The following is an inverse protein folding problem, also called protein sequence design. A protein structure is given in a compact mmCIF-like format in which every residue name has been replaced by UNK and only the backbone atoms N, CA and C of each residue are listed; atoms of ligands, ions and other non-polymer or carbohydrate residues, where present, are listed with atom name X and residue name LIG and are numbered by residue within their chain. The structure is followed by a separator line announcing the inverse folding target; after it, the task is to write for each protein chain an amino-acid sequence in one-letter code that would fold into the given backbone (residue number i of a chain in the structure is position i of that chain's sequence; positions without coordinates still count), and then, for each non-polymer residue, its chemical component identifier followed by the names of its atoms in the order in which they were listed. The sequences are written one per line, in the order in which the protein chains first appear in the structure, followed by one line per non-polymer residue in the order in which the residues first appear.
data_IF_327717578217
#
_entry.id   IF_327717578217
#
_cell.length_a   1.000
_cell.length_b   1.000
_cell.length_c   1.000
_cell.angle_alpha   90.00
_cell.angle_beta   90.00
_cell.angle_gamma   90.00
#
_symmetry.space_group_name_H-M   'P 1'
#
loop_
_entity.id
_entity.type
_entity.pdbx_description
1 polymer ?
#
# COMPACT_ATOMS: atom_id res chain seq x y z
N UNK A 1 18.68 8.36 -2.07
CA UNK A 1 17.97 7.20 -2.00
C UNK A 1 16.77 8.77 -1.49
N UNK A 2 15.52 8.69 -2.70
CA UNK A 2 14.25 9.12 -2.22
C UNK A 2 13.73 9.04 -0.53
N UNK A 3 12.62 9.98 -0.01
CA UNK A 3 12.17 9.72 0.92
C UNK A 3 11.40 8.43 1.01
N UNK A 4 10.55 8.49 -0.22
CA UNK A 4 9.88 7.04 -0.51
C UNK A 4 10.31 5.90 -0.53
N UNK A 5 11.60 5.79 -1.01
CA UNK A 5 12.67 5.00 -0.76
C UNK A 5 12.84 4.48 0.89
N UNK A 6 13.39 5.40 0.86
CA UNK A 6 13.66 5.61 2.67
C UNK A 6 12.85 4.57 3.54
N UNK A 7 11.95 5.14 3.34
CA UNK A 7 10.26 4.80 4.03
C UNK A 7 10.18 3.17 3.48
N UNK A 8 9.85 2.62 2.86
CA UNK A 8 10.27 1.80 1.83
C UNK A 8 11.41 0.66 2.46
N UNK A 9 12.50 1.03 1.98
CA UNK A 9 13.49 0.69 2.34
C UNK A 9 13.54 0.25 4.07
N UNK A 10 13.18 0.73 5.42
CA UNK A 10 12.90 0.80 6.58
C UNK A 10 11.89 0.08 6.86
N UNK A 11 10.61 0.10 6.15
CA UNK A 11 9.50 -1.39 5.86
C UNK A 11 10.39 -2.79 5.72
N UNK A 12 11.06 -2.86 4.92
CA UNK A 12 11.85 -3.76 4.85
C UNK A 12 13.09 -4.58 5.79
N UNK A 13 13.54 -3.54 6.34
CA UNK A 13 14.84 -4.19 7.05
C UNK A 13 13.80 -4.46 8.42
N UNK A 14 12.72 -4.07 9.01
CA UNK A 14 11.83 -4.22 9.72
C UNK A 14 11.38 -5.93 9.85
N UNK A 15 11.54 -6.67 9.23
CA UNK A 15 11.17 -8.39 8.92
C UNK A 15 12.26 -9.23 9.61
N UNK A 16 11.84 -9.60 10.41
CA UNK A 16 12.76 -10.33 10.62
C UNK A 16 14.12 -11.79 9.84
N UNK A 17 15.17 -11.83 10.18
CA UNK A 17 16.34 -12.18 9.39
C UNK A 17 16.36 -10.91 7.48
N UNK A 18 15.73 -9.81 7.85
CA UNK A 18 16.54 -8.58 6.60
C UNK A 18 16.82 -7.96 7.06
N UNK A 19 18.52 -8.01 6.98
CA UNK A 19 19.20 -6.42 7.42
C UNK A 19 19.31 -5.75 6.34
N UNK A 20 19.96 -4.94 6.58
CA UNK A 20 20.50 -3.81 5.58
C UNK A 20 21.22 -4.31 4.20
N UNK A 21 21.81 -5.12 4.61
CA UNK A 21 22.32 -5.19 3.24
C UNK A 21 21.46 -6.11 2.22
N UNK A 22 20.91 -7.33 3.02
CA UNK A 22 19.73 -8.33 1.81
C UNK A 22 18.46 -6.78 1.47
N UNK A 23 17.98 -5.90 2.57
CA UNK A 23 17.49 -4.71 1.92
C UNK A 23 17.55 -4.17 0.74
N UNK A 24 18.75 -3.63 0.62
CA UNK A 24 19.59 -3.07 -0.24
C UNK A 24 19.69 -3.84 -1.76
N UNK A 25 19.62 -5.02 -1.51
CA UNK A 25 19.98 -5.74 -2.72
C UNK A 25 18.97 -6.28 -3.04
N UNK A 26 17.58 -6.35 -2.36
CA UNK A 26 16.48 -6.46 -3.03
C UNK A 26 15.76 -5.56 -3.69
N UNK A 27 15.83 -4.26 -3.13
CA UNK A 27 15.56 -2.79 -4.11
C UNK A 27 16.18 -2.71 -5.14
N UNK A 28 16.33 -4.00 -6.36
CA UNK A 28 17.05 -3.91 -7.75
C UNK A 28 15.70 -3.28 -8.89
N UNK A 29 14.44 -3.18 -8.03
CA UNK A 29 13.15 -2.84 -8.62
C UNK A 29 12.41 -1.95 -8.14
N UNK A 30 11.57 -0.90 -9.17
CA UNK A 30 11.10 0.51 -8.23
C UNK A 30 10.45 -0.17 -7.15
N UNK A 31 10.28 0.51 -6.20
CA UNK A 31 9.65 0.64 -5.05
C UNK A 31 8.18 0.33 -5.19
N UNK A 32 7.48 0.70 -5.97
CA UNK A 32 6.07 0.27 -6.65
C UNK A 32 5.60 -1.09 -7.02
N UNK A 33 6.55 -1.39 -7.53
CA UNK A 33 6.64 -2.92 -8.35
C UNK A 33 7.02 -3.72 -7.26
N UNK A 34 8.01 -3.77 -6.33
CA UNK A 34 8.01 -4.11 -5.14
C UNK A 34 6.65 -4.66 -3.96
N UNK A 35 6.16 -3.02 -3.78
CA UNK A 35 4.85 -3.01 -3.31
C UNK A 35 4.07 -3.98 -3.64
N UNK A 36 3.82 -3.73 -4.99
CA UNK A 36 2.57 -4.49 -5.13
C UNK A 36 2.85 -5.92 -5.40
N UNK A 37 4.09 -6.74 -5.37
CA UNK A 37 4.33 -8.22 -4.61
C UNK A 37 3.98 -8.25 -3.96
N UNK A 38 4.38 -7.54 -2.54
CA UNK A 38 3.43 -7.85 -1.14
C UNK A 38 2.52 -7.48 -1.16
N UNK A 39 1.63 -6.42 -1.54
CA UNK A 39 0.71 -6.43 -1.66
C UNK A 39 -0.64 -7.93 -2.29
N UNK A 40 -0.48 -7.96 -3.43
CA UNK A 40 -0.87 -9.10 -4.11
C UNK A 40 -0.25 -10.50 -3.70
N UNK A 41 0.30 -11.15 -2.67
CA UNK A 41 1.25 -11.87 -2.00
C UNK A 41 1.86 -12.49 -2.64
N UNK A 42 2.75 -12.25 -4.07
CA UNK A 42 3.44 -12.85 -5.04
C UNK A 42 4.46 -13.24 -4.54
N UNK A 43 4.52 -14.29 -3.91
CA UNK A 43 5.49 -15.19 -3.52
C UNK A 43 6.69 -15.39 -4.30
N UNK A 44 6.67 -15.89 -5.37
CA UNK A 44 7.13 -16.15 -6.55
C UNK A 44 7.74 -15.14 -6.91
N UNK A 45 7.22 -14.13 -7.52
CA UNK A 45 7.91 -12.55 -7.75
C UNK A 45 8.45 -11.85 -6.82
N UNK A 46 8.64 -12.50 -5.20
CA UNK A 46 9.57 -11.90 -4.21
C UNK A 46 10.54 -12.63 -4.30
N UNK A 47 10.79 -13.90 -4.47
CA UNK A 47 11.85 -14.74 -4.85
C UNK A 47 12.54 -14.68 -6.00
N UNK A 48 12.63 -14.00 -7.34
CA UNK A 48 13.11 -13.34 -7.91
C UNK A 48 14.25 -11.95 -7.15
N UNK A 49 13.53 -11.43 -6.30
CA UNK A 49 14.90 -10.33 -5.58
C UNK A 49 15.73 -11.05 -4.69
N UNK A 50 17.08 -10.70 -5.72
CA UNK A 50 18.62 -11.01 -4.63
C UNK A 50 18.44 -11.01 -3.06
N UNK A 51 18.95 -12.22 -2.76
CA UNK A 51 18.67 -12.83 -1.29
C UNK A 51 17.80 -13.26 -1.06
N UNK A 52 16.26 -13.16 -1.45
CA UNK A 52 14.88 -13.37 -1.20
C UNK A 52 14.98 -14.75 -1.39
N UNK A 53 14.77 -16.06 -0.49
CA UNK A 53 14.31 -17.07 -0.61
C UNK A 53 12.65 -16.93 -0.40
N UNK A 54 12.30 -18.66 -0.56
CA UNK A 54 10.64 -18.91 -0.43
C UNK A 54 10.34 -18.41 1.02
N UNK A 55 11.17 -19.00 2.11
CA UNK A 55 10.68 -18.55 3.53
C UNK A 55 10.71 -16.86 3.83
N UNK A 56 11.53 -16.13 3.30
CA UNK A 56 11.74 -15.00 3.45
C UNK A 56 10.50 -14.16 2.99
N UNK A 57 10.29 -14.42 2.16
CA UNK A 57 9.11 -13.62 1.03
C UNK A 57 7.66 -14.16 1.53
N UNK A 58 7.59 -15.32 2.39
CA UNK A 58 6.84 -15.46 3.35
C UNK A 58 6.44 -14.46 4.61
N UNK A 59 7.72 -14.43 5.34
CA UNK A 59 7.84 -13.47 6.81
C UNK A 59 7.73 -11.95 5.24
N UNK A 60 7.93 -11.50 5.16
CA UNK A 60 8.19 -10.04 4.18
C UNK A 60 6.40 -9.80 3.68
N UNK A 61 5.72 -10.99 3.49
CA UNK A 61 3.99 -10.53 3.06
C UNK A 61 3.46 -10.48 4.21
N UNK A 62 3.34 -11.34 5.38
CA UNK A 62 3.13 -12.01 6.47
C UNK A 62 3.16 -10.36 7.21
N UNK A 63 4.02 -9.76 7.31
CA UNK A 63 4.69 -8.56 8.07
C UNK A 63 3.88 -7.25 7.76
N UNK A 64 4.20 -7.15 6.23
CA UNK A 64 4.40 -5.99 5.64
C UNK A 64 2.78 -5.93 4.56
N UNK A 65 2.12 -6.52 4.43
CA UNK A 65 0.95 -6.51 3.28
C UNK A 65 0.08 -5.45 4.06
N UNK A 66 -0.55 -5.61 4.83
CA UNK A 66 -1.24 -4.49 5.42
C UNK A 66 -0.53 -2.65 5.10
N UNK A 67 0.90 -2.78 5.94
CA UNK A 67 1.45 -1.67 6.21
C UNK A 67 1.98 -1.18 4.37
N UNK A 68 1.81 -1.93 3.64
CA UNK A 68 2.41 -2.08 2.43
C UNK A 68 1.32 -1.29 1.57
N UNK A 69 -0.07 -1.50 2.00
CA UNK A 69 -1.29 -0.90 1.19
C UNK A 69 -1.31 0.30 1.70
N UNK A 70 -1.38 0.77 2.72
CA UNK A 70 -0.89 1.96 3.30
C UNK A 70 -0.30 2.86 3.02
N UNK A 71 0.96 2.47 2.93
CA UNK A 71 2.06 3.19 2.41
C UNK A 71 1.81 3.54 0.80
N UNK A 72 1.30 2.65 0.06
CA UNK A 72 1.26 2.77 -1.73
C UNK A 72 -0.07 4.14 -1.71
N UNK A 73 -0.32 3.69 -0.73
CA UNK A 73 -2.09 5.34 -0.79
C UNK A 73 -1.46 6.19 -0.54
N UNK A 74 -0.40 6.36 0.72
CA UNK A 74 0.23 7.60 0.96
C UNK A 74 1.36 8.49 -0.26
N UNK A 75 1.78 7.44 -1.05
CA UNK A 75 2.70 7.96 -2.31
C UNK A 75 1.41 8.09 -3.22
N UNK A 76 0.39 8.24 -3.39
CA UNK A 76 -0.86 8.33 -4.21
C UNK A 76 -1.04 9.62 -4.16
N UNK A 77 -1.74 9.78 -2.52
CA UNK A 77 -1.96 10.92 -2.08
C UNK A 77 -1.30 12.19 -2.21
N UNK A 78 -0.21 12.06 -2.14
CA UNK A 78 1.17 12.62 -2.36
C UNK A 78 1.32 13.16 -3.70
N UNK A 79 1.07 12.70 -4.53
CA UNK A 79 1.14 13.33 -6.37
C UNK A 79 0.11 13.52 -6.25
N UNK A 80 -1.02 12.77 -6.07
CA UNK A 80 -2.55 13.14 -6.49
C UNK A 80 -2.90 14.58 -6.13
N UNK A 81 -3.10 14.49 -4.66
CA UNK A 81 -3.62 15.76 -4.67
C UNK A 81 -3.43 15.77 -2.45
N UNK A 82 -3.18 17.19 -1.62
CA UNK A 82 -3.36 17.34 -0.75
C UNK A 82 -4.47 17.40 0.51
N UNK A 83 -5.40 17.48 -0.45
CA UNK A 83 -6.88 17.79 -0.11
C UNK A 83 -7.40 16.26 0.78
N UNK A 84 -6.91 15.26 0.75
CA UNK A 84 -7.09 14.37 1.19
C UNK A 84 -6.60 14.17 2.79
N UNK A 85 -6.80 14.25 4.05
CA UNK A 85 -5.85 14.16 4.96
C UNK A 85 -5.12 12.96 5.25
N UNK A 86 -4.30 12.80 5.50
CA UNK A 86 -3.67 11.31 5.71
C UNK A 86 -4.30 10.56 7.00
N UNK A 87 -4.50 10.69 7.94
CA UNK A 87 -5.02 10.51 9.25
C UNK A 87 -6.72 10.07 8.45
N UNK A 88 -7.31 10.83 8.09
CA UNK A 88 -8.36 10.53 7.13
C UNK A 88 -8.50 9.11 5.98
N UNK A 89 -7.65 9.44 5.52
CA UNK A 89 -7.25 7.96 4.24
C UNK A 89 -6.90 7.27 5.13
N UNK A 90 -6.19 6.82 5.89
CA UNK A 90 -5.87 5.39 6.70
C UNK A 90 -7.27 5.29 7.39
N UNK A 91 -7.69 6.74 8.16
CA UNK A 91 -9.46 5.88 8.91
C UNK A 91 -9.96 4.70 7.78
N UNK A 92 -10.01 5.92 6.53
CA UNK A 92 -11.31 5.03 6.00
C UNK A 92 -11.19 3.91 4.95
N UNK A 93 -9.35 3.19 5.48
CA UNK A 93 -8.66 2.05 4.85
C UNK A 93 -9.08 0.81 5.95
N UNK A 94 -8.69 1.56 6.95
CA UNK A 94 -9.13 0.55 8.17
C UNK A 94 -10.32 0.24 8.20
N UNK A 95 -11.45 1.21 7.78
CA UNK A 95 -12.52 0.82 8.13
C UNK A 95 -13.70 -0.08 6.88
N UNK A 96 -13.01 0.01 5.72
CA UNK A 96 -13.03 -0.53 4.52
C UNK A 96 -12.45 -1.75 4.55
N UNK A 97 -11.63 -2.17 5.45
CA UNK A 97 -11.32 -3.80 5.55
C UNK A 97 -11.74 -4.07 7.00
N UNK A 98 -12.29 -3.69 8.06
CA UNK A 98 -13.25 -3.84 8.88
C UNK A 98 -14.65 -4.11 8.34
N UNK A 99 -15.14 -3.67 7.26
CA UNK A 99 -16.06 -4.15 6.61
C UNK A 99 -16.59 -5.60 5.46
N UNK A 100 -15.32 -6.01 5.36
CA UNK A 100 -14.91 -6.94 4.64
C UNK A 100 -14.07 -6.90 3.72
N UNK A 101 -13.33 -5.75 3.31
CA UNK A 101 -12.86 -5.57 2.04
C UNK A 101 -11.39 -5.79 2.38
N UNK A 102 -10.44 -6.89 1.45
CA UNK A 102 -9.19 -7.06 1.65
C UNK A 102 -8.14 -5.96 1.29
N UNK A 103 -6.83 -5.56 2.22
CA UNK A 103 -6.49 -4.83 2.20
C UNK A 103 -6.19 -4.18 0.36
N UNK A 104 -5.56 -5.27 -0.57
CA UNK A 104 -5.64 -4.69 -1.65
C UNK A 104 -7.14 -3.97 -2.71
N UNK A 105 -7.81 -4.40 -1.88
CA UNK A 105 -9.37 -4.13 -2.54
C UNK A 105 -9.37 -2.84 -2.19
N UNK A 106 -9.39 -2.40 -0.44
CA UNK A 106 -9.48 -1.33 0.23
C UNK A 106 -8.32 -0.41 -0.40
N UNK A 107 -7.19 -0.78 -0.76
CA UNK A 107 -6.57 0.50 -1.73
C UNK A 107 -6.49 0.60 -2.60
N UNK A 108 -7.28 -0.15 -3.66
CA UNK A 108 -7.58 0.00 -4.85
C UNK A 108 -9.07 1.01 -5.25
N UNK A 109 -9.70 0.52 -4.27
CA UNK A 109 -10.65 1.63 -3.81
C UNK A 109 -10.94 2.99 -3.51
N UNK A 110 -9.78 3.25 -2.17
CA UNK A 110 -9.06 4.42 -2.45
C UNK A 110 -8.34 5.25 -3.41
N UNK A 111 -7.59 4.54 -4.01
CA UNK A 111 -6.61 4.80 -5.21
C UNK A 111 -7.38 5.30 -6.11
N UNK A 112 -8.48 4.52 -6.75
CA UNK A 112 -9.45 5.25 -7.21
C UNK A 112 -9.81 6.79 -7.20
N UNK A 113 -10.46 6.33 -6.16
CA UNK A 113 -11.40 7.86 -5.16
C UNK A 113 -10.42 9.12 -5.78
N UNK A 114 -9.26 8.43 -4.93
CA UNK A 114 -7.89 10.14 -4.96
C UNK A 114 -7.65 10.68 -6.56
N UNK A 115 -7.51 9.49 -7.64
CA UNK A 115 -7.52 9.97 -9.01
C UNK A 115 -8.68 10.52 -9.61
N UNK A 116 -10.19 10.07 -8.97
CA UNK A 116 -11.13 10.77 -9.85
C UNK A 116 -11.76 11.82 -9.15
N UNK A 117 -11.48 12.29 -8.02
CA UNK A 117 -12.06 13.06 -6.85
C UNK A 117 -11.29 14.13 -6.94
N UNK A 118 -11.37 15.44 -7.18
CA UNK A 118 -10.92 16.26 -6.05
C UNK A 118 -11.41 16.97 -5.41
N UNK A 119 -12.41 17.16 -5.17
CA UNK A 119 -13.08 17.61 -3.55
C UNK A 119 -12.78 17.33 -2.14
N UNK A 120 -12.86 17.87 -1.55
CA UNK A 120 -12.30 17.89 0.06
C UNK A 120 -13.28 16.70 0.88
N UNK A 121 -12.80 16.14 1.58
CA UNK A 121 -13.87 14.91 2.13
C UNK A 121 -13.10 15.33 3.88
N UNK A 122 -14.36 15.49 4.86
CA UNK A 122 -13.91 16.07 6.07
C UNK A 122 -14.20 15.01 7.00
N UNK A 123 -14.57 13.59 7.22
CA UNK A 123 -14.67 12.73 7.66
C UNK A 123 -15.08 11.38 6.70
N UNK A 124 -14.69 10.02 7.94
CA UNK A 124 -14.67 8.44 7.16
C UNK A 124 -16.04 8.46 6.76
N UNK A 125 -17.10 8.64 6.86
CA UNK A 125 -18.70 8.51 6.53
C UNK A 125 -18.81 8.96 5.11
N UNK A 126 -18.16 10.42 4.56
CA UNK A 126 -18.17 11.06 3.65
C UNK A 126 -16.96 10.13 2.43
N UNK A 127 -15.82 10.12 2.87
CA UNK A 127 -15.08 9.27 2.49
C UNK A 127 -15.73 7.66 1.43
N UNK A 128 -16.36 6.76 2.30
CA UNK A 128 -17.02 5.59 1.95
C UNK A 128 -18.26 6.05 0.97
N UNK A 129 -18.93 7.05 1.82
CA UNK A 129 -20.23 7.32 0.69
C UNK A 129 -19.89 7.52 -0.50
N UNK A 130 -18.93 8.52 -0.56
CA UNK A 130 -18.05 8.77 -2.23
C UNK A 130 -17.54 6.88 -2.85
N UNK A 131 -17.13 6.67 -2.51
CA UNK A 131 -16.60 4.92 -2.76
C UNK A 131 -17.69 4.59 -3.35
N UNK A 132 -18.83 4.25 -2.47
CA UNK A 132 -20.09 3.53 -2.84
C UNK A 132 -20.48 3.79 -4.07
N UNK A 133 -20.77 5.17 -4.23
CA UNK A 133 -21.47 6.05 -5.06
C UNK A 133 -21.21 5.86 -6.35
N UNK A 134 -19.52 5.69 -6.43
CA UNK A 134 -18.71 5.55 -7.90
C UNK A 134 -18.78 3.98 -8.24
N UNK A 135 -18.92 2.95 -7.47
CA UNK A 135 -19.24 1.82 -7.67
C UNK A 135 -20.66 1.53 -8.42
N UNK A 136 -21.40 2.00 -7.69
CA UNK A 136 -23.26 2.08 -8.27
C UNK A 136 -23.46 2.76 -9.82
N UNK A 137 -22.22 3.61 -9.96
CA UNK A 137 -22.76 4.43 -11.38
C UNK A 137 -21.79 4.03 -12.23
N UNK A 138 -20.79 2.91 -12.18
CA UNK A 138 -20.09 2.07 -12.98
C UNK A 138 -20.58 0.88 -12.76
N UNK A 139 -21.89 0.60 -12.40
CA UNK A 139 -22.25 -0.61 -12.60
C UNK A 139 -23.66 0.22 -13.68
#
# INVERSE_FOLDING_TARGET
MSDVEREFFEMICSVDGVGAKKALRAMVRPVKDIAEMIEEQNHKSLTTLPGIGAAMAERIVAKLRRKMSKFALMVVRDKASEEMPRDLLQEAFDALCTLGHSEADARRMLDKLLQGSKRKFTDVGDVLQAIYVEQHSDG
#
